data_IF_112263027866
#
_entry.id   IF_112263027866
#
_cell.length_a   1.000
_cell.length_b   1.000
_cell.length_c   1.000
_cell.angle_alpha   90.00
_cell.angle_beta   90.00
_cell.angle_gamma   90.00
#
_symmetry.space_group_name_H-M   'P 1'
#
loop_
_entity.id
_entity.type
_entity.pdbx_description
1 polymer ?
#
# COMPACT_ATOMS: atom_id res chain seq x y z
N UNK A 1 20.47 -15.40 2.30
CA UNK A 1 18.77 -14.89 2.23
C UNK A 1 18.74 -13.97 1.00
N UNK A 2 17.11 -14.06 0.64
CA UNK A 2 16.72 -13.25 -0.62
C UNK A 2 15.79 -12.45 -0.33
N UNK A 3 16.12 -10.91 -0.52
CA UNK A 3 14.70 -10.26 -0.94
C UNK A 3 14.25 -9.59 -2.02
N UNK A 4 13.08 -9.67 -1.93
CA UNK A 4 12.28 -9.54 -3.03
C UNK A 4 11.47 -7.87 -2.88
N UNK A 5 11.33 -6.98 -4.20
CA UNK A 5 10.98 -5.83 -4.06
C UNK A 5 10.21 -5.78 -4.84
N UNK A 6 8.58 -5.12 -4.64
CA UNK A 6 7.38 -5.24 -5.20
C UNK A 6 7.01 -3.38 -5.32
N UNK A 7 5.86 -3.10 -5.87
CA UNK A 7 5.69 -2.04 -5.96
C UNK A 7 4.25 -2.32 -5.66
N UNK A 8 3.45 -1.35 -5.47
CA UNK A 8 1.79 -1.94 -5.38
C UNK A 8 1.16 -0.18 -6.56
N UNK A 9 0.15 -0.57 -7.57
CA UNK A 9 -0.19 0.50 -8.53
C UNK A 9 -1.39 0.57 -8.69
N UNK A 10 -2.80 1.44 -8.81
CA UNK A 10 -4.00 0.85 -8.72
C UNK A 10 -4.04 1.51 -10.42
N UNK A 11 -4.39 0.71 -11.39
CA UNK A 11 -4.58 1.06 -12.98
C UNK A 11 -5.99 0.69 -12.72
N UNK A 12 -7.21 1.57 -13.29
CA UNK A 12 -8.74 1.36 -13.79
C UNK A 12 -8.97 0.68 -12.62
N UNK A 13 -9.09 0.99 -11.19
CA UNK A 13 -9.91 0.34 -10.08
C UNK A 13 -8.99 -1.13 -9.50
N UNK A 14 -8.03 -1.40 -10.64
CA UNK A 14 -7.19 -2.74 -10.01
C UNK A 14 -6.21 -2.78 -9.39
N UNK A 15 -6.03 -2.74 -8.24
CA UNK A 15 -4.83 -2.95 -7.85
C UNK A 15 -3.47 -4.48 -8.46
N UNK A 16 -2.32 -3.63 -8.74
CA UNK A 16 -1.46 -4.55 -9.40
C UNK A 16 -0.40 -4.35 -8.60
N UNK A 17 0.11 -5.99 -8.37
CA UNK A 17 1.53 -5.65 -7.25
C UNK A 17 2.60 -6.02 -8.86
N UNK A 18 3.23 -5.29 -8.97
CA UNK A 18 4.75 -5.21 -10.00
C UNK A 18 6.04 -5.65 -9.59
N UNK A 19 6.30 -6.96 -9.80
CA UNK A 19 8.03 -7.09 -9.40
C UNK A 19 8.90 -6.17 -10.25
N UNK A 20 9.59 -5.53 -8.98
CA UNK A 20 11.12 -4.50 -9.62
C UNK A 20 12.50 -5.24 -9.26
N UNK A 21 12.91 -6.07 -8.33
CA UNK A 21 13.94 -6.63 -8.15
C UNK A 21 13.99 -7.53 -7.43
N UNK A 22 14.82 -8.44 -7.25
CA UNK A 22 15.68 -9.60 -5.90
C UNK A 22 17.18 -9.31 -5.78
N UNK A 23 17.25 -9.27 -4.65
CA UNK A 23 18.77 -9.20 -3.79
C UNK A 23 19.23 -9.90 -2.89
N UNK A 24 20.49 -10.75 -3.09
CA UNK A 24 20.74 -11.50 -2.27
C UNK A 24 21.56 -10.94 -1.38
N UNK A 25 21.18 -11.07 0.05
CA UNK A 25 21.58 -10.76 1.29
C UNK A 25 23.17 -11.69 1.46
N UNK A 26 24.51 -11.31 1.70
CA UNK A 26 24.98 -12.10 1.85
C UNK A 26 24.82 -12.52 3.02
N UNK A 27 25.28 -14.13 3.51
CA UNK A 27 25.48 -14.94 4.37
C UNK A 27 27.11 -15.05 5.45
N UNK A 28 28.24 -14.31 5.09
CA UNK A 28 29.51 -14.64 5.58
C UNK A 28 30.34 -13.37 4.52
N UNK A 29 30.94 -12.89 5.43
CA UNK A 29 32.50 -12.01 5.11
C UNK A 29 32.84 -12.67 3.66
N UNK A 30 32.80 -13.56 3.28
CA UNK A 30 32.81 -14.27 1.75
C UNK A 30 32.30 -14.52 1.07
N UNK A 31 30.84 -13.52 1.12
CA UNK A 31 30.03 -13.20 -0.04
C UNK A 31 30.13 -11.99 -0.27
N UNK A 32 30.28 -10.87 0.79
CA UNK A 32 30.99 -9.69 0.46
C UNK A 32 31.27 -9.21 -0.70
N UNK A 33 32.30 -9.48 -0.83
CA UNK A 33 32.43 -8.89 -2.65
C UNK A 33 31.69 -9.26 -3.52
N UNK A 34 30.53 -10.42 -3.90
CA UNK A 34 29.64 -11.01 -4.62
C UNK A 34 28.30 -10.02 -4.61
N UNK A 35 28.26 -9.31 -3.03
CA UNK A 35 26.90 -8.56 -2.73
C UNK A 35 27.37 -7.14 -3.25
N UNK A 36 29.17 -6.84 -3.46
CA UNK A 36 29.18 -5.09 -3.85
C UNK A 36 28.12 -5.05 -5.58
N UNK A 37 28.19 -6.06 -6.26
CA UNK A 37 27.16 -6.30 -7.39
C UNK A 37 25.69 -6.09 -7.00
N UNK A 38 25.45 -6.44 -6.18
CA UNK A 38 23.72 -6.27 -5.56
C UNK A 38 23.61 -5.33 -5.28
N UNK A 39 24.35 -4.40 -4.46
CA UNK A 39 24.69 -2.89 -3.81
C UNK A 39 23.63 -1.91 -5.26
N UNK A 40 24.64 -1.81 -6.10
CA UNK A 40 23.68 -1.24 -7.30
C UNK A 40 22.37 -1.67 -7.93
N UNK A 41 21.80 -2.57 -7.70
CA UNK A 41 20.52 -3.31 -7.77
C UNK A 41 19.61 -2.48 -6.49
N UNK A 42 20.38 -2.08 -5.50
CA UNK A 42 19.59 -1.78 -4.23
C UNK A 42 19.79 -0.07 -4.40
N UNK A 43 20.38 0.60 -4.90
CA UNK A 43 20.48 1.91 -5.18
C UNK A 43 18.99 2.38 -6.28
N UNK A 44 19.26 1.33 -7.63
CA UNK A 44 18.36 1.35 -8.22
C UNK A 44 16.90 1.70 -7.93
N UNK A 45 16.58 0.26 -6.93
CA UNK A 45 15.49 0.43 -5.83
C UNK A 45 15.29 1.15 -5.14
N UNK A 46 15.94 1.90 -4.38
CA UNK A 46 15.67 3.02 -3.64
C UNK A 46 15.21 3.84 -4.47
N UNK A 47 15.92 4.38 -5.60
CA UNK A 47 15.54 5.43 -7.04
C UNK A 47 13.83 5.47 -6.92
N UNK A 48 13.81 4.09 -7.70
CA UNK A 48 12.77 4.37 -7.95
C UNK A 48 11.39 4.37 -6.59
N UNK A 49 11.74 4.09 -5.40
CA UNK A 49 10.45 4.29 -4.54
C UNK A 49 10.64 5.78 -3.60
N UNK A 50 11.88 6.33 -4.02
CA UNK A 50 11.99 7.89 -3.88
C UNK A 50 11.19 8.34 -4.78
N UNK A 51 11.28 8.18 -6.02
CA UNK A 51 10.76 9.29 -7.19
C UNK A 51 9.22 8.98 -7.27
N UNK A 52 8.17 7.27 -6.64
CA UNK A 52 7.36 7.16 -6.67
C UNK A 52 6.99 7.74 -5.14
N UNK A 53 7.89 7.78 -3.93
CA UNK A 53 6.92 8.41 -3.07
C UNK A 53 6.76 10.35 -3.16
N UNK A 54 8.01 10.76 -3.82
CA UNK A 54 8.01 12.07 -4.41
C UNK A 54 6.78 12.72 -5.18
N UNK A 55 6.46 11.51 -6.24
CA UNK A 55 5.30 12.11 -7.22
C UNK A 55 4.05 11.90 -6.21
N UNK A 56 3.93 11.19 -5.23
CA UNK A 56 2.34 10.42 -4.16
C UNK A 56 2.33 12.00 -3.63
N UNK A 57 3.35 12.20 -3.28
CA UNK A 57 3.76 13.38 -2.08
C UNK A 57 3.46 15.00 -2.35
N UNK A 58 3.58 14.95 -4.05
CA UNK A 58 3.43 16.31 -5.02
C UNK A 58 1.96 16.17 -4.87
N UNK A 59 1.35 15.13 -5.18
CA UNK A 59 0.02 14.93 -5.29
C UNK A 59 -0.53 14.91 -4.20
N UNK A 60 -0.58 14.78 -3.21
CA UNK A 60 -1.25 15.07 -1.73
C UNK A 60 -1.29 16.16 -1.56
N UNK A 61 0.15 16.85 -1.63
CA UNK A 61 0.07 18.79 -1.45
C UNK A 61 -1.01 19.39 -2.32
N UNK A 62 -0.68 18.98 -3.57
CA UNK A 62 -1.39 19.72 -4.54
C UNK A 62 -2.29 18.69 -5.41
N UNK A 63 -3.74 18.50 -4.87
CA UNK A 63 -4.71 17.56 -5.05
C UNK A 63 -4.95 18.21 -6.28
N UNK A 64 -5.33 17.59 -7.54
CA UNK A 64 -6.10 18.05 -8.47
C UNK A 64 -7.61 18.64 -8.52
N UNK A 65 -8.00 19.31 -9.24
CA UNK A 65 -9.20 19.11 -8.73
C UNK A 65 -10.03 18.04 -9.14
N UNK A 66 -11.21 17.35 -8.36
CA UNK A 66 -11.53 16.36 -8.52
C UNK A 66 -12.48 16.52 -9.71
N UNK A 67 -11.86 15.24 -10.76
CA UNK A 67 -12.37 14.79 -11.96
C UNK A 67 -14.11 14.88 -11.50
N UNK A 68 -15.03 15.11 -12.37
CA UNK A 68 -16.40 15.54 -12.37
C UNK A 68 -16.96 14.08 -11.78
N UNK A 69 -17.52 13.88 -9.97
CA UNK A 69 -17.36 13.08 -9.22
C UNK A 69 -17.70 11.48 -10.19
N UNK A 70 -16.94 11.15 -10.21
CA UNK A 70 -17.15 9.21 -9.83
C UNK A 70 -17.94 9.22 -8.78
N UNK A 71 -19.15 8.70 -9.24
CA UNK A 71 -19.88 8.53 -8.63
C UNK A 71 -19.93 7.35 -7.69
N UNK A 72 -19.18 7.23 -6.62
CA UNK A 72 -19.02 6.42 -5.64
C UNK A 72 -19.94 5.79 -5.54
N UNK A 73 -20.15 4.60 -6.34
CA UNK A 73 -21.79 3.80 -6.25
C UNK A 73 -21.53 2.85 -4.66
N UNK A 74 -21.88 3.95 -3.91
CA UNK A 74 -22.13 3.53 -2.44
C UNK A 74 -23.14 2.39 -2.48
N UNK A 75 -24.04 2.28 -3.92
CA UNK A 75 -25.31 1.28 -3.83
C UNK A 75 -24.01 -0.10 -3.23
N UNK A 76 -23.07 -0.51 -3.35
CA UNK A 76 -22.66 -1.77 -3.31
C UNK A 76 -22.96 -1.70 -1.43
N UNK A 77 -21.84 -0.74 -1.30
CA UNK A 77 -21.94 -0.60 0.26
C UNK A 77 -23.19 -0.58 0.93
N UNK A 78 -24.37 -0.41 0.23
CA UNK A 78 -26.08 -0.54 1.31
C UNK A 78 -26.51 -1.75 0.85
N UNK A 79 -25.58 -2.59 0.46
CA UNK A 79 -26.70 -3.72 -0.46
C UNK A 79 -27.33 -4.44 0.74
N UNK A 80 -28.17 -5.48 1.37
CA UNK A 80 -28.03 -6.44 2.17
C UNK A 80 -27.05 -7.24 1.96
N UNK A 81 -26.72 -7.93 1.23
CA UNK A 81 -25.52 -8.87 1.36
C UNK A 81 -24.43 -7.92 2.01
N UNK A 82 -23.85 -6.64 1.70
CA UNK A 82 -22.58 -6.28 2.01
C UNK A 82 -23.19 -6.09 3.29
N UNK A 83 -23.81 -5.46 3.51
CA UNK A 83 -24.36 -5.24 5.34
C UNK A 83 -24.53 -6.92 6.17
N UNK A 84 -24.84 -7.50 5.87
CA UNK A 84 -24.62 -8.86 6.41
C UNK A 84 -23.44 -9.43 6.46
N UNK A 85 -22.64 -9.23 5.67
CA UNK A 85 -21.14 -9.60 6.05
C UNK A 85 -20.26 -8.81 6.68
N UNK A 86 -20.83 -7.75 6.70
CA UNK A 86 -20.33 -6.36 7.29
C UNK A 86 -20.60 -6.66 9.04
N UNK A 87 -21.85 -7.30 9.27
CA UNK A 87 -22.96 -7.33 10.21
C UNK A 87 -22.16 -8.53 11.43
N UNK A 88 -21.65 -9.86 10.21
CA UNK A 88 -20.50 -11.03 10.82
C UNK A 88 -19.54 -10.15 11.64
N UNK A 89 -18.68 -9.55 10.92
CA UNK A 89 -17.41 -8.72 11.57
C UNK A 89 -18.03 -7.94 12.25
N UNK A 90 -19.14 -7.56 12.84
CA UNK A 90 -19.20 -6.69 13.92
C UNK A 90 -19.32 -7.12 15.51
N UNK A 91 -18.07 -7.59 15.48
CA UNK A 91 -17.65 -7.93 17.03
C UNK A 91 -18.01 -7.00 18.18
N UNK A 92 -19.04 -6.32 19.00
CA UNK A 92 -19.29 -5.36 19.82
C UNK A 92 -18.33 -5.79 21.20
N UNK A 93 -17.26 -6.24 21.19
CA UNK A 93 -16.65 -6.86 22.23
C UNK A 93 -15.17 -6.56 22.30
N UNK A 94 -14.75 -5.95 20.68
CA UNK A 94 -13.21 -5.57 20.79
C UNK A 94 -12.71 -4.08 20.78
N UNK A 95 -12.14 -4.38 21.86
CA UNK A 95 -11.63 -2.92 22.08
C UNK A 95 -10.69 -2.21 20.99
N UNK A 96 -11.35 -1.19 20.66
CA UNK A 96 -11.30 -1.14 19.77
C UNK A 96 -9.56 0.06 19.47
N UNK A 97 -8.95 -0.27 18.09
CA UNK A 97 -7.64 -0.25 18.22
C UNK A 97 -6.92 0.81 17.30
N UNK A 98 -6.17 1.71 18.59
CA UNK A 98 -6.14 3.14 18.51
C UNK A 98 -6.10 3.96 17.00
N UNK A 99 -5.88 3.22 15.99
CA UNK A 99 -5.23 3.42 14.80
C UNK A 99 -6.92 3.34 13.83
N UNK A 100 -7.99 3.30 14.36
CA UNK A 100 -9.57 3.91 13.44
C UNK A 100 -9.43 5.17 13.66
N UNK A 101 -8.65 6.10 13.09
CA UNK A 101 -8.89 7.25 12.68
C UNK A 101 -10.25 7.91 13.41
N UNK A 102 -9.76 9.55 14.07
CA UNK A 102 -10.85 10.03 14.64
C UNK A 102 -11.98 10.74 13.32
N UNK A 103 -12.68 9.89 13.05
CA UNK A 103 -14.40 10.37 12.80
C UNK A 103 -15.30 9.97 13.43
N UNK A 104 -15.31 10.95 14.31
CA UNK A 104 -16.44 11.23 15.03
C UNK A 104 -17.47 10.31 15.95
N UNK A 105 -17.18 10.17 16.86
CA UNK A 105 -18.19 10.37 18.25
C UNK A 105 -19.69 9.46 18.03
N UNK A 106 -19.18 8.12 18.72
CA UNK A 106 -20.54 7.13 19.55
C UNK A 106 -20.57 5.98 18.73
N UNK A 107 -20.16 4.55 18.98
CA UNK A 107 -20.28 3.77 19.15
C UNK A 107 -19.68 3.12 17.92
N UNK A 108 -18.78 2.20 18.38
CA UNK A 108 -18.81 0.51 18.64
C UNK A 108 -20.21 -0.17 19.13
#
# INVERSE_FOLDING_TARGET
YRIDFYMMDLVKGMYMMLYISQVQIPSSIKEMNSFVNELETLLRVRDIFCNSFDALYSKLCNPTPPLPKVIFKRSTLGTPKFNQLVSKTRNCHRDCPIWYGRFDSKRC
#
